data_IF_655779582584
#
_entry.id   IF_655779582584
#
_cell.length_a   1.000
_cell.length_b   1.000
_cell.length_c   1.000
_cell.angle_alpha   90.00
_cell.angle_beta   90.00
_cell.angle_gamma   90.00
#
_symmetry.space_group_name_H-M   'P 1'
#
loop_
_entity.id
_entity.type
_entity.pdbx_description
1 polymer ?
#
# COMPACT_ATOMS: atom_id res chain seq x y z
N UNK A 1 -2.01 4.54 8.89
CA UNK A 1 -3.01 3.30 8.37
C UNK A 1 -3.41 3.32 7.09
N UNK A 2 -3.86 2.14 6.49
CA UNK A 2 -3.66 2.03 4.93
C UNK A 2 -4.33 1.34 4.26
N UNK A 3 -5.44 1.33 3.07
CA UNK A 3 -5.91 0.73 2.36
C UNK A 3 -5.36 0.32 1.22
N UNK A 4 -4.96 -1.52 1.04
CA UNK A 4 -4.50 -1.52 -0.54
C UNK A 4 -5.41 -2.52 -1.03
N UNK A 5 -5.57 -2.17 -2.34
CA UNK A 5 -6.41 -3.40 -3.27
C UNK A 5 -5.59 -3.32 -4.58
N UNK A 6 -5.20 -4.78 -4.95
CA UNK A 6 -4.33 -4.70 -5.65
C UNK A 6 -4.85 -6.33 -7.02
N UNK A 7 -4.35 -6.34 -8.24
CA UNK A 7 -4.55 -7.26 -9.05
C UNK A 7 -3.32 -7.82 -9.46
N UNK A 8 -3.17 -9.02 -9.66
CA UNK A 8 -1.74 -9.84 -9.55
C UNK A 8 -1.81 -11.00 -10.66
N UNK A 9 -1.80 -10.57 -12.03
CA UNK A 9 -1.48 -11.86 -13.08
C UNK A 9 -3.05 -12.31 -13.17
N UNK A 10 -4.18 -11.09 -13.43
CA UNK A 10 -5.20 -11.35 -13.24
C UNK A 10 -5.90 -10.62 -14.80
N UNK A 11 -5.18 -9.91 -15.27
CA UNK A 11 -5.33 -9.09 -16.31
C UNK A 11 -4.12 -9.74 -17.78
N UNK A 12 -4.89 -9.71 -18.95
CA UNK A 12 -3.23 -10.31 -20.28
C UNK A 12 -2.82 -9.51 -19.95
N UNK A 13 -2.82 -7.89 -19.95
CA UNK A 13 -2.26 -6.65 -20.63
C UNK A 13 -1.00 -6.03 -19.29
N UNK A 14 -1.95 -6.00 -18.05
CA UNK A 14 -1.15 -5.01 -16.51
C UNK A 14 -0.94 -6.65 -15.64
N UNK A 15 -0.11 -7.41 -15.80
CA UNK A 15 0.47 -7.72 -14.68
C UNK A 15 0.40 -7.50 -12.87
N UNK A 16 0.28 -6.54 -13.14
CA UNK A 16 0.53 -5.66 -11.39
C UNK A 16 -0.67 -4.71 -11.77
N UNK A 17 -1.87 -4.69 -10.99
CA UNK A 17 -2.45 -3.26 -10.71
C UNK A 17 -2.43 -3.07 -9.39
N UNK A 18 -2.43 -1.44 -8.60
CA UNK A 18 -2.62 -1.60 -7.14
C UNK A 18 -3.70 0.30 -7.28
N UNK A 19 -3.95 0.09 -6.17
CA UNK A 19 -4.79 1.38 -6.53
C UNK A 19 -5.04 0.96 -4.31
N UNK A 20 -4.40 2.37 -4.06
CA UNK A 20 -4.24 2.48 -2.41
C UNK A 20 -4.15 3.89 -1.86
N UNK A 21 -4.81 3.91 -0.12
CA UNK A 21 -4.76 4.92 -0.02
C UNK A 21 -3.43 5.36 1.65
N UNK A 22 -2.90 5.85 1.43
CA UNK A 22 -2.52 6.37 3.02
C UNK A 22 -3.30 7.31 4.04
N UNK A 23 -2.97 6.67 5.11
CA UNK A 23 -4.68 7.29 6.23
C UNK A 23 -3.13 7.38 7.31
N UNK A 24 -2.79 8.74 7.87
CA UNK A 24 -1.85 9.25 9.01
C UNK A 24 -2.49 10.05 9.28
N UNK A 25 -1.40 10.50 10.79
CA UNK A 25 -1.91 11.78 11.29
C UNK A 25 -1.27 12.64 10.19
N UNK A 26 -2.81 13.75 10.45
CA UNK A 26 -2.23 15.20 9.41
C UNK A 26 -1.25 15.99 10.33
N UNK A 27 -0.60 16.16 11.34
CA UNK A 27 0.45 16.45 11.39
C UNK A 27 1.78 15.71 11.34
N UNK A 28 1.55 14.64 10.78
CA UNK A 28 2.69 14.06 10.20
C UNK A 28 3.57 14.53 8.80
N UNK A 29 4.71 14.87 9.13
CA UNK A 29 5.66 15.85 7.81
C UNK A 29 5.66 14.38 6.72
N UNK A 30 5.31 15.01 5.50
CA UNK A 30 5.20 13.88 4.43
C UNK A 30 5.54 14.58 3.11
N UNK A 31 7.15 14.43 2.51
CA UNK A 31 6.69 14.84 0.87
C UNK A 31 5.79 14.04 -0.08
N UNK A 32 5.26 14.19 -1.09
CA UNK A 32 5.02 13.66 -2.11
C UNK A 32 5.14 12.96 -2.80
N UNK A 33 4.81 12.13 -3.43
CA UNK A 33 5.71 10.95 -4.22
C UNK A 33 6.70 11.91 -5.74
N UNK A 34 7.80 11.38 -5.33
CA UNK A 34 9.01 12.15 -6.17
C UNK A 34 10.17 10.77 -6.35
N UNK A 35 11.19 10.96 -6.80
CA UNK A 35 12.54 10.22 -7.06
C UNK A 35 12.85 10.79 -6.39
N UNK A 36 13.84 9.58 -5.21
CA UNK A 36 14.74 10.25 -4.19
C UNK A 36 15.67 10.94 -4.39
N UNK A 37 16.40 11.76 -3.61
CA UNK A 37 17.99 12.11 -4.07
C UNK A 37 19.15 11.52 -3.41
N UNK A 38 19.04 10.93 -2.66
CA UNK A 38 19.55 9.91 -1.74
C UNK A 38 19.57 8.54 -2.22
N UNK A 39 18.55 8.53 -3.18
CA UNK A 39 18.13 6.43 -3.89
C UNK A 39 17.06 7.00 -4.98
N UNK A 40 18.06 7.57 -6.08
CA UNK A 40 17.06 7.93 -7.17
C UNK A 40 16.54 7.06 -8.41
N UNK A 41 16.90 5.72 -7.94
CA UNK A 41 15.98 4.41 -8.42
C UNK A 41 14.58 4.55 -7.86
N UNK A 42 14.48 4.95 -6.66
CA UNK A 42 13.45 5.01 -5.84
C UNK A 42 12.08 6.30 -6.09
N UNK A 43 10.90 5.46 -6.58
CA UNK A 43 10.25 6.46 -7.09
C UNK A 43 9.17 6.11 -5.82
N UNK A 44 8.91 7.10 -4.66
CA UNK A 44 7.86 6.98 -3.36
C UNK A 44 7.26 8.60 -3.01
N UNK A 45 6.36 8.64 -1.98
CA UNK A 45 6.31 9.59 -0.71
C UNK A 45 7.07 8.95 0.43
N UNK A 46 7.48 10.29 0.65
CA UNK A 46 8.75 10.11 1.88
C UNK A 46 7.63 10.55 2.98
N UNK A 47 8.07 9.81 4.30
CA UNK A 47 7.60 10.09 5.85
C UNK A 47 8.70 11.23 6.39
N UNK A 48 8.62 12.31 6.49
CA UNK A 48 9.93 13.10 6.39
C UNK A 48 10.48 13.04 8.08
N UNK A 49 9.81 12.25 8.97
CA UNK A 49 9.84 12.24 10.62
C UNK A 49 10.66 11.00 10.56
N UNK A 50 10.56 9.43 10.35
CA UNK A 50 11.58 8.65 10.00
C UNK A 50 12.17 8.20 9.16
N UNK A 51 12.25 9.02 8.06
CA UNK A 51 13.18 8.74 6.70
C UNK A 51 12.36 7.73 5.69
N UNK A 52 11.76 6.85 5.77
CA UNK A 52 11.64 5.76 4.83
C UNK A 52 9.86 6.06 4.59
N UNK A 53 9.50 5.01 3.95
CA UNK A 53 7.98 4.90 3.25
C UNK A 53 6.89 3.95 3.48
N UNK A 54 5.78 3.89 2.86
CA UNK A 54 4.92 3.11 3.30
C UNK A 54 4.17 2.60 2.10
N UNK A 55 5.00 2.89 0.98
CA UNK A 55 4.96 2.19 -0.61
C UNK A 55 5.90 3.00 -1.65
N UNK A 56 5.88 2.92 -2.26
CA UNK A 56 7.37 2.94 -3.72
C UNK A 56 7.26 2.21 -4.56
N UNK A 57 8.10 1.99 -5.56
CA UNK A 57 8.60 1.29 -5.98
C UNK A 57 10.00 1.65 -6.74
N UNK A 58 10.94 0.82 -7.95
CA UNK A 58 12.11 1.23 -7.97
C UNK A 58 12.25 1.48 -9.57
N UNK A 59 13.05 2.24 -10.22
CA UNK A 59 13.17 2.23 -11.86
C UNK A 59 12.97 0.57 -12.59
N UNK A 60 13.68 -0.02 -11.52
CA UNK A 60 13.94 -1.65 -11.78
C UNK A 60 12.97 -2.52 -11.87
N UNK A 61 11.50 -1.78 -11.32
CA UNK A 61 10.15 -2.59 -11.40
C UNK A 61 9.82 -2.97 -10.27
N UNK A 62 11.04 -3.23 -9.44
CA UNK A 62 10.52 -3.86 -7.96
C UNK A 62 9.45 -2.65 -7.19
N UNK A 63 8.50 -3.12 -6.49
CA UNK A 63 7.23 -2.80 -5.52
C UNK A 63 7.14 -3.16 -4.25
N UNK A 64 7.34 -2.26 -3.46
CA UNK A 64 6.86 -2.86 -2.41
C UNK A 64 5.68 -1.77 -1.21
N UNK A 65 4.81 -2.41 -0.41
CA UNK A 65 3.75 -1.30 0.03
C UNK A 65 3.63 -2.06 1.55
N UNK A 66 3.83 -1.54 2.77
CA UNK A 66 2.84 -1.83 4.45
C UNK A 66 1.97 -0.92 4.89
N UNK A 67 1.36 -1.81 5.33
CA UNK A 67 0.00 -1.97 6.31
C UNK A 67 0.44 -2.09 7.64
N UNK A 68 0.14 -0.93 8.90
CA UNK A 68 0.19 -1.41 10.11
C UNK A 68 -0.83 -2.62 10.56
N UNK A 69 -0.47 -3.67 11.23
CA UNK A 69 -1.60 -4.09 11.63
C UNK A 69 -1.90 -3.49 13.12
N UNK A 70 -3.63 -3.60 13.25
CA UNK A 70 -3.93 -2.43 14.50
C UNK A 70 -4.39 -3.09 15.35
N UNK A 71 -3.45 -3.07 16.21
CA UNK A 71 -3.67 -3.94 17.78
C UNK A 71 -3.22 -2.98 18.82
N UNK A 72 -3.73 -2.17 18.61
CA UNK A 72 -3.27 -0.87 20.33
C UNK A 72 -2.83 -1.63 21.41
N UNK A 73 -3.04 -2.74 21.93
CA UNK A 73 -2.44 -4.25 23.05
C UNK A 73 -1.24 -4.22 23.11
N UNK A 74 -0.71 -4.13 21.53
CA UNK A 74 0.50 -4.89 21.59
C UNK A 74 1.56 -4.15 20.92
N UNK A 75 0.93 -2.58 20.79
CA UNK A 75 2.16 -1.36 20.28
C UNK A 75 3.04 -1.17 21.31
N UNK A 76 4.29 -1.34 20.80
CA UNK A 76 5.92 -1.07 21.46
C UNK A 76 6.25 0.67 20.90
N UNK A 77 6.37 0.89 22.17
CA UNK A 77 7.13 2.68 21.88
C UNK A 77 8.90 2.33 21.82
N UNK A 78 9.78 3.19 20.88
CA UNK A 78 11.07 3.52 20.81
C UNK A 78 11.49 2.21 19.64
N UNK A 79 10.36 1.20 18.91
CA UNK A 79 10.84 0.60 17.79
C UNK A 79 10.94 0.91 16.90
N UNK A 80 11.64 0.24 16.11
CA UNK A 80 12.08 1.30 14.52
C UNK A 80 10.34 1.26 13.63
N UNK A 81 10.90 2.31 12.58
CA UNK A 81 9.89 2.76 11.86
C UNK A 81 9.34 1.22 10.83
N UNK A 82 8.30 1.08 10.73
CA UNK A 82 8.46 -0.24 9.95
C UNK A 82 7.89 0.42 8.03
N UNK A 83 7.83 1.69 7.89
CA UNK A 83 8.58 2.20 6.85
C UNK A 83 9.79 1.51 5.82
N UNK A 84 10.63 1.76 7.07
CA UNK A 84 12.36 1.39 6.61
C UNK A 84 12.26 0.00 5.93
N UNK A 85 11.14 -0.95 6.22
CA UNK A 85 11.32 -2.71 5.48
C UNK A 85 10.68 -2.15 4.40
N UNK A 86 9.65 -1.38 3.84
CA UNK A 86 9.86 -0.78 2.51
C UNK A 86 10.63 -0.56 1.47
N UNK A 87 11.56 0.35 2.46
CA UNK A 87 12.95 0.77 1.72
C UNK A 87 14.12 0.03 1.58
N UNK A 88 14.02 -0.49 2.47
CA UNK A 88 14.99 -1.64 2.51
C UNK A 88 15.03 -2.67 1.20
N UNK A 89 13.44 -3.37 1.57
CA UNK A 89 13.27 -3.87 0.21
C UNK A 89 13.45 -3.44 -1.68
N UNK A 90 12.71 -2.32 -1.46
CA UNK A 90 13.29 -1.66 -2.33
C UNK A 90 14.52 -1.03 -2.97
N UNK A 91 15.41 -1.41 -2.31
CA UNK A 91 17.06 -1.02 -2.04
C UNK A 91 17.65 -2.51 -2.31
N UNK A 92 17.20 -3.70 -2.21
CA UNK A 92 17.48 -4.74 -2.10
C UNK A 92 17.28 -5.79 -3.19
N UNK A 93 18.30 -6.33 -3.64
CA UNK A 93 17.97 -7.27 -4.94
C UNK A 93 17.83 -8.60 -5.23
N UNK A 94 17.28 -8.93 -3.29
CA UNK A 94 16.46 -10.59 -3.27
C UNK A 94 15.23 -10.30 -3.88
N UNK A 95 15.03 -11.76 -4.30
CA UNK A 95 13.47 -11.73 -4.56
C UNK A 95 12.61 -11.38 -2.88
N UNK A 96 11.42 -11.95 -3.31
CA UNK A 96 10.24 -11.41 -2.71
C UNK A 96 10.01 -13.13 -2.02
N UNK A 97 10.25 -13.98 -1.95
CA UNK A 97 10.32 -15.00 -1.59
C UNK A 97 11.63 -15.17 -0.50
N UNK A 98 12.82 -14.81 -0.56
CA UNK A 98 13.86 -14.36 0.03
C UNK A 98 14.24 -13.58 1.33
N UNK A 99 13.23 -12.28 0.91
CA UNK A 99 13.25 -11.26 1.94
C UNK A 99 12.10 -11.36 2.81
N UNK A 100 12.67 -10.99 4.51
CA UNK A 100 13.89 -10.22 4.74
C UNK A 100 15.03 -11.22 5.43
N UNK A 101 15.04 -12.51 5.22
CA UNK A 101 15.91 -13.36 6.07
C UNK A 101 17.74 -12.73 5.16
N UNK A 102 17.48 -12.76 3.79
CA UNK A 102 18.77 -12.00 2.95
C UNK A 102 19.11 -10.84 2.65
N UNK A 103 18.39 -9.73 3.63
CA UNK A 103 18.72 -8.47 4.06
C UNK A 103 18.88 -8.71 5.55
N UNK A 104 18.65 -9.93 6.23
CA UNK A 104 19.37 -9.64 7.90
C UNK A 104 18.30 -9.26 9.01
N UNK A 105 16.74 -8.85 8.38
CA UNK A 105 16.13 -8.22 9.21
C UNK A 105 15.36 -8.69 10.33
N UNK A 106 15.78 -8.26 11.51
CA UNK A 106 14.63 -8.91 12.60
C UNK A 106 13.42 -8.39 12.50
N UNK A 107 12.60 -8.91 12.01
CA UNK A 107 10.78 -8.25 11.28
C UNK A 107 10.16 -8.35 13.02
N UNK A 108 10.83 -9.07 14.05
CA UNK A 108 9.67 -9.10 15.32
C UNK A 108 10.11 -7.74 16.33
N UNK A 109 11.54 -7.04 15.67
CA UNK A 109 12.19 -5.92 16.27
C UNK A 109 10.68 -4.65 16.05
N UNK A 110 9.86 -5.19 15.30
CA UNK A 110 8.90 -3.98 14.57
C UNK A 110 7.49 -4.37 15.20
N UNK A 111 6.96 -2.96 15.25
CA UNK A 111 5.59 -3.46 15.54
C UNK A 111 4.61 -4.18 14.68
N UNK A 112 3.76 -4.51 14.94
CA UNK A 112 3.17 -5.20 13.80
C UNK A 112 2.54 -4.27 12.54
N UNK A 113 2.55 -5.45 11.70
CA UNK A 113 2.37 -4.92 9.95
C UNK A 113 2.14 -5.92 9.34
N UNK A 114 1.76 -5.75 7.97
CA UNK A 114 1.86 -6.24 6.68
C UNK A 114 2.28 -5.97 5.50
N UNK A 115 3.37 -6.73 5.01
CA UNK A 115 4.08 -6.11 3.79
C UNK A 115 3.91 -6.44 2.53
N UNK A 116 3.91 -6.16 1.40
CA UNK A 116 3.66 -6.79 -0.12
C UNK A 116 4.87 -5.94 -0.27
N UNK A 117 5.48 -7.33 -1.50
CA UNK A 117 6.76 -6.91 -2.23
C UNK A 117 6.50 -7.93 -3.43
N UNK A 118 6.96 -7.00 -4.38
CA UNK A 118 6.92 -7.51 -5.54
C UNK A 118 8.46 -7.79 -6.45
N UNK A 119 8.84 -8.21 -7.11
CA UNK A 119 10.34 -8.22 -7.37
C UNK A 119 10.48 -8.24 -9.00
N UNK A 120 9.55 -8.28 -9.46
CA UNK A 120 9.22 -7.87 -11.00
C UNK A 120 8.73 -9.19 -11.73
N UNK A 121 8.93 -10.56 -10.46
CA UNK A 121 8.52 -11.89 -10.89
C UNK A 121 7.30 -12.32 -10.31
N UNK A 122 7.46 -12.19 -8.76
CA UNK A 122 6.61 -12.68 -7.52
C UNK A 122 6.01 -11.85 -6.63
N UNK A 123 4.59 -11.83 -6.50
CA UNK A 123 4.50 -10.87 -5.13
C UNK A 123 4.21 -11.94 -4.12
N UNK A 124 5.13 -10.99 -2.83
CA UNK A 124 5.42 -11.99 -1.62
C UNK A 124 4.20 -11.26 -0.30
N UNK A 125 3.74 -11.82 0.16
CA UNK A 125 2.52 -11.02 1.25
C UNK A 125 3.70 -11.76 2.55
N UNK A 126 3.75 -10.71 3.93
CA UNK A 126 4.72 -10.93 5.17
C UNK A 126 3.69 -10.37 6.09
N UNK A 127 3.58 -10.92 7.32
CA UNK A 127 3.10 -10.23 8.60
C UNK A 127 4.05 -11.16 9.62
N UNK A 128 4.16 -9.80 10.41
CA UNK A 128 5.07 -10.61 12.07
C UNK A 128 3.99 -11.05 12.84
N UNK A 129 2.79 -10.20 12.81
CA UNK A 129 1.59 -11.03 13.91
C UNK A 129 0.85 -12.26 13.61
N UNK A 130 0.81 -12.58 14.53
CA UNK A 130 0.03 -14.09 15.19
C UNK A 130 1.36 -15.17 14.60
N UNK A 131 2.21 -15.85 14.57
CA UNK A 131 2.59 -16.61 14.00
C UNK A 131 3.42 -16.67 12.57
N UNK A 132 4.18 -15.14 12.39
CA UNK A 132 4.81 -14.32 11.34
C UNK A 132 4.76 -15.16 9.95
N UNK A 133 3.63 -14.72 9.36
CA UNK A 133 3.13 -15.41 8.57
C UNK A 133 3.86 -14.75 6.92
N UNK A 134 4.08 -15.81 5.82
CA UNK A 134 5.53 -15.52 4.68
C UNK A 134 4.97 -16.47 3.57
N UNK A 135 4.59 -15.93 2.36
CA UNK A 135 4.26 -16.64 1.30
C UNK A 135 4.03 -16.09 0.01
N UNK A 136 4.40 -16.19 -1.09
CA UNK A 136 4.05 -15.96 -2.45
C UNK A 136 2.82 -16.01 -2.74
N UNK A 137 2.28 -14.72 -3.37
CA UNK A 137 0.77 -14.99 -3.64
C UNK A 137 0.06 -15.85 -4.85
N UNK A 138 -0.63 -16.28 -5.55
CA UNK A 138 -1.00 -17.20 -6.34
C UNK A 138 -1.77 -15.50 -7.17
N UNK A 139 -2.28 -16.06 -8.66
CA UNK A 139 -2.93 -15.26 -9.08
C UNK A 139 -4.58 -14.35 -8.91
N UNK A 140 -4.41 -13.11 -8.73
CA UNK A 140 -5.48 -13.28 -7.97
C UNK A 140 -6.04 -11.52 -7.27
N UNK A 141 -7.38 -10.76 -7.17
CA UNK A 141 -7.53 -9.58 -6.90
C UNK A 141 -8.01 -10.14 -5.24
N UNK A 142 -6.96 -8.93 -4.55
CA UNK A 142 -6.31 -8.94 -3.03
C UNK A 142 -6.77 -7.55 -2.67
N UNK A 143 -7.02 -7.63 -0.90
CA UNK A 143 -7.12 -6.33 -0.26
C UNK A 143 -6.71 -6.51 1.28
N UNK A 144 -5.76 -5.64 1.48
CA UNK A 144 -5.02 -5.60 2.52
C UNK A 144 -5.89 -4.12 3.36
N UNK A 145 -5.87 -4.14 4.70
CA UNK A 145 -6.22 -2.98 5.47
C UNK A 145 -5.09 -3.10 6.98
N UNK A 146 -5.55 -3.09 7.82
CA UNK A 146 -5.09 -2.85 8.93
C UNK A 146 -5.19 -3.99 9.74
N UNK A 147 -5.26 -5.31 9.05
CA UNK A 147 -5.72 -6.85 9.47
C UNK A 147 -4.52 -7.61 8.45
N UNK A 148 -4.92 -8.84 8.61
CA UNK A 148 -4.64 -10.10 7.66
C UNK A 148 -5.14 -9.52 6.57
N UNK A 149 -4.30 -9.49 5.23
CA UNK A 149 -4.40 -10.48 4.06
C UNK A 149 -5.57 -10.50 3.88
N UNK A 150 -6.47 -10.00 2.80
CA UNK A 150 -8.29 -10.43 2.73
C UNK A 150 -8.80 -10.34 3.64
N UNK A 151 -8.82 -9.57 4.72
CA UNK A 151 -9.87 -9.92 6.13
C UNK A 151 -10.95 -8.97 5.53
N UNK A 152 -12.28 -9.93 5.77
CA UNK A 152 -13.47 -9.10 5.20
C UNK A 152 -14.44 -7.84 5.85
N UNK A 153 -13.01 -7.03 5.84
CA UNK A 153 -13.79 -5.52 6.61
C UNK A 153 -14.34 -4.82 5.20
N UNK A 154 -14.84 -4.11 5.45
CA UNK A 154 -16.41 -3.57 4.43
C UNK A 154 -15.85 -2.69 3.34
N UNK A 155 -14.58 -1.70 3.59
CA UNK A 155 -13.85 -0.95 2.77
C UNK A 155 -12.90 -1.86 1.72
N UNK A 156 -12.44 -2.99 2.62
CA UNK A 156 -11.58 -4.03 2.26
C UNK A 156 -12.46 -4.59 0.81
N UNK A 157 -13.50 -5.40 0.98
CA UNK A 157 -14.50 -5.87 0.11
C UNK A 157 -14.75 -4.56 -1.11
N UNK A 158 -15.64 -3.77 -1.00
CA UNK A 158 -15.78 -2.89 -1.45
C UNK A 158 -14.43 -1.83 -2.56
N UNK A 159 -13.31 -2.26 -2.14
CA UNK A 159 -12.04 -1.72 -2.93
C UNK A 159 -12.02 -2.86 -3.89
N UNK A 160 -11.77 -4.70 -3.20
CA UNK A 160 -12.14 -5.42 -4.35
C UNK A 160 -12.64 -5.27 -5.29
N UNK A 161 -14.05 -5.28 -4.77
CA UNK A 161 -15.16 -5.24 -6.33
C UNK A 161 -14.87 -4.09 -6.51
N UNK A 162 -14.47 -3.30 -6.19
CA UNK A 162 -14.38 -2.07 -7.54
C UNK A 162 -13.09 -2.16 -8.36
N UNK A 163 -12.18 -2.85 -7.72
CA UNK A 163 -10.71 -2.96 -8.67
C UNK A 163 -11.44 -4.03 -9.60
N UNK A 164 -12.19 -5.20 -9.44
CA UNK A 164 -12.18 -5.67 -10.01
C UNK A 164 -13.35 -5.63 -11.36
N UNK A 165 -13.73 -4.42 -11.39
CA UNK A 165 -14.68 -3.90 -12.44
C UNK A 165 -13.37 -3.08 -13.65
N UNK A 166 -12.32 -2.30 -12.79
CA UNK A 166 -11.02 -2.28 -13.74
C UNK A 166 -10.30 -2.99 -14.51
N UNK A 167 -10.24 -4.29 -13.93
CA UNK A 167 -9.43 -5.38 -14.03
C UNK A 167 -10.34 -6.02 -15.35
N UNK A 168 -11.70 -6.16 -15.35
CA UNK A 168 -12.48 -6.57 -16.04
C UNK A 168 -12.77 -5.90 -17.61
N UNK A 169 -11.71 -4.52 -17.65
CA UNK A 169 -11.92 -3.28 -18.57
C UNK A 169 -10.93 -3.28 -19.43
N UNK A 170 -10.49 -3.12 -20.46
CA UNK A 170 -9.53 -3.58 -21.67
C UNK A 170 -8.72 -2.87 -21.26
N UNK A 171 -8.80 -1.49 -20.50
CA UNK A 171 -7.58 -0.75 -20.10
C UNK A 171 -8.25 -0.06 -18.97
N UNK A 172 -7.28 -0.74 -17.66
CA UNK A 172 -7.57 0.20 -16.59
C UNK A 172 -7.27 1.95 -16.55
N UNK A 173 -8.48 2.09 -15.76
CA UNK A 173 -8.62 3.66 -15.97
C UNK A 173 -8.10 4.26 -14.07
N UNK A 174 -7.04 4.98 -14.09
CA UNK A 174 -6.83 5.64 -13.35
C UNK A 174 -7.19 6.69 -12.65
N UNK A 175 -8.75 7.24 -13.47
CA UNK A 175 -9.27 8.47 -12.44
C UNK A 175 -10.49 7.61 -11.75
N UNK A 176 -11.18 6.24 -12.59
CA UNK A 176 -12.18 5.35 -11.38
C UNK A 176 -11.70 5.16 -10.54
N UNK A 177 -9.87 4.57 -10.11
CA UNK A 177 -9.51 3.93 -9.12
C UNK A 177 -9.17 4.79 -8.30
N UNK A 178 -8.47 6.15 -8.71
CA UNK A 178 -8.68 7.45 -7.78
C UNK A 178 -10.13 7.82 -7.35
N UNK A 179 -10.86 7.38 -7.86
CA UNK A 179 -12.38 7.87 -7.51
C UNK A 179 -12.82 6.92 -6.26
N UNK A 180 -12.87 5.58 -6.74
CA UNK A 180 -13.15 4.41 -5.66
C UNK A 180 -12.45 4.56 -4.48
N UNK A 181 -11.27 4.82 -4.17
CA UNK A 181 -10.41 5.48 -3.28
C UNK A 181 -11.19 6.71 -2.35
N UNK A 182 -12.06 7.26 -3.13
CA UNK A 182 -12.27 8.41 -2.08
C UNK A 182 -13.62 8.12 -1.61
N UNK A 183 -14.27 6.70 -1.48
CA UNK A 183 -15.64 6.24 -0.68
C UNK A 183 -15.05 6.62 0.85
N UNK A 184 -16.12 7.79 1.78
CA UNK A 184 -16.26 8.05 2.63
C UNK A 184 -17.06 7.68 3.29
N UNK A 185 -18.00 6.64 2.75
CA UNK A 185 -19.04 6.22 3.44
C UNK A 185 -18.41 5.14 4.72
N UNK A 186 -19.08 5.47 5.98
CA UNK A 186 -18.82 4.90 7.17
C UNK A 186 -19.66 3.30 7.17
N UNK A 187 -19.34 2.58 7.32
CA UNK A 187 -19.92 0.98 7.79
C UNK A 187 -20.73 1.13 8.28
N UNK A 188 -21.94 0.04 8.61
CA UNK A 188 -22.89 -0.08 9.73
C UNK A 188 -22.18 -0.67 10.72
N UNK A 189 -22.67 -0.73 12.30
CA UNK A 189 -21.90 -0.76 13.42
C UNK A 189 -22.19 -2.11 13.41
N UNK A 190 -22.77 -2.75 13.20
CA UNK A 190 -22.98 -4.73 12.67
C UNK A 190 -21.88 -5.07 12.05
N UNK A 191 -21.20 -4.64 11.23
CA UNK A 191 -19.82 -5.04 10.16
C UNK A 191 -18.46 -4.80 10.66
N UNK A 192 -18.42 -3.56 11.83
CA UNK A 192 -17.29 -2.62 12.18
C UNK A 192 -16.77 -3.88 12.69
N UNK A 193 -15.32 -4.03 12.79
CA UNK A 193 -14.41 -5.27 13.51
C UNK A 193 -14.32 -4.41 14.86
N UNK A 194 -13.80 -5.41 15.61
CA UNK A 194 -13.53 -5.01 17.31
C UNK A 194 -12.16 -5.38 16.96
N UNK A 195 -11.51 -4.27 16.90
CA UNK A 195 -9.84 -3.94 17.18
C UNK A 195 -8.85 -3.38 18.58
N UNK A 196 -9.80 -2.93 19.71
CA UNK A 196 -9.65 -2.77 20.58
C UNK A 196 -9.81 -1.17 20.92
N UNK A 197 -10.13 -0.32 19.62
CA UNK A 197 -9.70 1.18 19.84
C UNK A 197 -11.87 1.25 20.01
N UNK A 198 -12.27 2.36 20.89
CA UNK A 198 -13.27 2.96 21.06
C UNK A 198 -14.44 2.99 19.32
N UNK A 199 -15.79 2.76 19.36
CA UNK A 199 -16.52 2.40 18.24
C UNK A 199 -16.62 3.29 17.62
N UNK A 200 -16.32 5.13 18.02
CA UNK A 200 -16.54 6.11 17.20
C UNK A 200 -15.03 5.87 15.81
N UNK A 201 -14.04 5.40 16.73
CA UNK A 201 -12.89 5.26 15.86
C UNK A 201 -13.20 4.04 14.93
N UNK A 202 -13.57 3.41 15.63
CA UNK A 202 -13.75 1.93 14.60
C UNK A 202 -15.09 2.47 13.11
N UNK A 203 -15.94 2.97 13.46
CA UNK A 203 -16.23 3.72 12.33
C UNK A 203 -15.52 4.92 11.31
N UNK A 204 -15.25 5.57 11.80
CA UNK A 204 -14.16 7.08 11.03
C UNK A 204 -13.38 5.66 10.46
N UNK A 205 -12.45 4.90 10.97
CA UNK A 205 -11.69 3.71 10.08
C UNK A 205 -12.42 2.66 9.25
N UNK A 206 -13.68 2.49 9.28
CA UNK A 206 -14.05 1.97 8.23
C UNK A 206 -14.35 2.45 6.77
N UNK A 207 -14.22 3.39 6.59
CA UNK A 207 -14.53 3.89 5.41
C UNK A 207 -13.22 4.01 4.67
N UNK A 208 -12.96 4.21 3.41
CA UNK A 208 -11.69 4.02 2.63
C UNK A 208 -11.20 5.51 2.47
N UNK A 209 -11.98 6.66 2.37
CA UNK A 209 -11.46 7.68 2.56
C UNK A 209 -11.78 8.51 3.71
N UNK A 210 -10.61 8.50 4.66
CA UNK A 210 -11.12 8.93 6.14
C UNK A 210 -10.83 9.87 6.29
N UNK A 211 -11.63 10.75 7.11
CA UNK A 211 -11.78 12.12 7.70
C UNK A 211 -12.26 12.26 8.88
N UNK A 212 -10.88 12.64 9.90
CA UNK A 212 -11.48 12.52 11.28
C UNK A 212 -10.63 13.84 12.16
N UNK A 213 -11.20 14.55 12.93
CA UNK A 213 -9.88 15.23 13.65
C UNK A 213 -8.50 14.53 14.01
N UNK A 214 -7.57 15.26 13.28
CA UNK A 214 -6.42 15.28 13.18
C UNK A 214 -5.50 13.96 12.47
N UNK A 215 -6.47 13.61 12.24
CA UNK A 215 -6.24 12.14 11.54
C UNK A 215 -7.01 11.68 10.05
N UNK A 216 -6.51 11.21 9.00
CA UNK A 216 -7.03 11.21 7.52
C UNK A 216 -6.31 10.78 6.33
N UNK A 217 -7.01 10.34 5.23
CA UNK A 217 -6.71 9.87 4.35
C UNK A 217 -5.64 11.21 3.35
N UNK A 218 -3.86 11.40 3.14
CA UNK A 218 -3.58 12.01 3.05
C UNK A 218 -2.89 11.77 1.48
N UNK A 219 -3.00 10.37 0.90
CA UNK A 219 -2.74 10.37 -0.35
C UNK A 219 -3.58 9.27 -1.12
N UNK A 220 -3.98 9.00 -2.41
CA UNK A 220 -4.51 7.83 -2.85
C UNK A 220 -3.11 7.80 -4.03
N UNK A 221 -3.09 6.33 -4.11
CA UNK A 221 -1.57 6.34 -5.28
C UNK A 221 -2.50 5.29 -5.77
N UNK A 222 -2.42 5.17 -7.09
CA UNK A 222 -2.38 4.15 -8.25
C UNK A 222 -1.10 3.76 -9.37
N UNK A 223 -0.95 2.75 -9.55
CA UNK A 223 0.12 1.55 -9.96
C UNK A 223 -0.02 0.68 -11.02
N UNK A 224 0.15 1.07 -12.30
CA UNK A 224 0.04 0.17 -13.47
C UNK A 224 1.17 -0.04 -13.95
N UNK A 225 0.99 -1.83 -13.95
CA UNK A 225 2.53 -2.33 -14.96
C UNK A 225 1.84 -2.93 -15.91
N UNK A 226 2.58 -2.66 -17.00
CA UNK A 226 2.18 -3.00 -18.25
C UNK A 226 3.30 -3.99 -18.88
N UNK A 227 2.33 -5.62 -19.63
CA UNK A 227 3.31 -6.15 -20.42
C UNK A 227 4.17 -5.69 -21.08
N UNK A 228 3.93 -4.45 -21.54
CA UNK A 228 4.93 -3.44 -22.62
C UNK A 228 6.34 -2.87 -21.94
N UNK A 229 6.36 -2.96 -20.88
CA UNK A 229 7.18 -2.80 -19.92
C UNK A 229 7.08 -1.41 -18.81
N UNK A 230 6.19 -1.03 -19.55
CA UNK A 230 5.53 0.57 -19.37
C UNK A 230 5.00 0.78 -17.76
N UNK A 231 5.13 1.35 -16.38
CA UNK A 231 4.74 1.61 -15.40
C UNK A 231 4.13 3.09 -15.46
N UNK A 232 2.74 2.76 -15.07
CA UNK A 232 2.46 4.27 -14.38
C UNK A 232 1.68 4.39 -13.26
N UNK A 233 3.11 5.32 -12.82
CA UNK A 233 3.15 5.58 -10.46
C UNK A 233 1.94 7.06 -10.99
N UNK A 234 0.51 7.09 -10.12
CA UNK A 234 0.09 8.12 -10.15
C UNK A 234 0.01 8.73 -8.40
N UNK A 235 -0.17 9.51 -7.77
CA UNK A 235 -0.35 10.08 -6.33
C UNK A 235 -1.49 11.20 -6.17
N UNK A 236 -2.61 11.20 -5.56
CA UNK A 236 -3.15 12.00 -5.48
C UNK A 236 -3.19 12.82 -4.27
N UNK A 237 -2.52 13.97 -3.66
CA UNK A 237 -2.24 14.21 -2.09
C UNK A 237 -3.57 15.09 -1.94
N UNK A 238 -3.71 15.29 -0.95
CA UNK A 238 -4.82 16.22 0.11
C UNK A 238 -4.35 16.34 1.46
N UNK A 239 -5.04 17.84 1.30
CA UNK A 239 -5.22 18.76 2.53
C UNK A 239 -6.26 18.07 3.93
N UNK A 240 -5.90 19.00 4.80
CA UNK A 240 -6.42 18.54 5.85
C UNK A 240 -8.21 18.49 6.17
N UNK A 241 -9.34 18.98 4.92
CA UNK A 241 -10.37 18.81 4.92
C UNK A 241 -10.72 17.79 3.67
N UNK A 242 -9.69 17.34 3.32
CA UNK A 242 -9.39 15.99 2.25
C UNK A 242 -9.94 16.93 0.69
N UNK A 243 -9.56 18.34 0.48
CA UNK A 243 -9.78 18.38 -0.78
C UNK A 243 -8.52 18.18 -1.35
N UNK A 244 -8.59 17.78 -2.52
CA UNK A 244 -7.47 17.29 -3.70
C UNK A 244 -6.05 18.32 -3.73
N UNK A 245 -5.34 18.46 -3.69
CA UNK A 245 -3.96 19.53 -3.37
C UNK A 245 -3.16 19.68 -4.76
N UNK A 246 -3.13 18.29 -4.87
CA UNK A 246 -2.23 17.91 -6.03
C UNK A 246 -2.04 16.43 -7.06
N UNK A 247 -1.92 16.31 -8.03
CA UNK A 247 -1.84 15.05 -8.86
C UNK A 247 -0.59 14.82 -9.88
N UNK A 248 0.11 14.24 -8.90
CA UNK A 248 2.02 13.70 -9.88
C UNK A 248 1.45 12.35 -10.64
N UNK A 249 2.10 12.40 -11.70
CA UNK A 249 1.89 11.07 -12.68
C UNK A 249 3.47 10.76 -12.90
N UNK A 250 3.69 9.78 -13.14
CA UNK A 250 5.44 9.15 -13.75
C UNK A 250 5.06 7.97 -14.46
N UNK A 251 5.80 8.07 -15.31
CA UNK A 251 5.79 6.49 -15.99
C UNK A 251 7.11 6.28 -16.39
N UNK A 252 7.62 5.52 -15.79
CA UNK A 252 8.70 4.29 -15.73
C UNK A 252 9.11 3.52 -17.42
N UNK A 253 9.84 3.39 -17.80
CA UNK A 253 10.18 2.26 -18.18
C UNK A 253 10.98 1.54 -18.13
N UNK A 254 10.43 -0.14 -18.14
CA UNK A 254 11.31 -1.25 -17.51
C UNK A 254 12.26 -2.13 -18.87
N UNK A 255 12.14 -1.81 -19.85
CA UNK A 255 12.41 -2.56 -21.25
C UNK A 255 13.59 -3.51 -20.99
N UNK A 256 14.78 -2.18 -20.09
CA UNK A 256 15.73 -2.65 -20.19
C UNK A 256 16.23 -3.91 -18.86
N UNK A 257 15.00 -4.34 -18.53
CA UNK A 257 15.08 -4.84 -17.03
C UNK A 257 13.99 -6.24 -16.85
N UNK A 258 13.37 -6.43 -17.66
CA UNK A 258 12.50 -7.34 -17.83
C UNK A 258 13.07 -8.79 -18.59
N UNK A 259 13.30 -9.45 -17.69
CA UNK A 259 13.56 -10.64 -18.29
C UNK A 259 12.60 -11.54 -18.17
N UNK A 260 11.20 -12.06 -19.02
CA UNK A 260 10.35 -12.65 -18.72
C UNK A 260 10.77 -14.08 -18.28
#
# INVERSE_FOLDING_TARGET
>A
MCLISFAYRVHPDFPLIVAANRDEFLNRETAPADYWDDYPEILAGRDLQAGGTWMGMTTAGRFAALTNYRDPSSELKGVPSRGELVTQFLRDTSTSELFPESAEIDIDAYNGFNLLTFDGAHMGYMSNTNRSIRRLLAPGIYGLSNHLLDTPWPKVQLAKSSLEKQVSAATPDTENMLGFLRDDRIAVDELLPSTGVPLEIERALSASFIRFPGYGTRSSTVIIYGMDGSVTFTERTFDVSGASVATRKFVVDLKDQISL
#
